data_IF_389990453573
#
_entry.id   IF_389990453573
#
_cell.length_a   1.000
_cell.length_b   1.000
_cell.length_c   1.000
_cell.angle_alpha   90.00
_cell.angle_beta   90.00
_cell.angle_gamma   90.00
#
_symmetry.space_group_name_H-M   'P 1'
#
loop_
_entity.id
_entity.type
_entity.pdbx_description
1 polymer ?
#
# COMPACT_ATOMS: atom_id res chain seq x y z
N UNK A 1 -1.77 -21.77 -5.03
CA UNK A 1 -1.13 -21.34 -3.67
C UNK A 1 -1.21 -20.76 -2.61
N UNK A 2 -1.54 -20.87 -1.76
CA UNK A 2 -2.00 -19.92 -0.59
C UNK A 2 -1.04 -18.43 0.01
N UNK A 3 -1.70 -17.77 0.53
CA UNK A 3 -0.89 -16.20 0.59
C UNK A 3 -1.22 -15.58 2.01
N UNK A 4 -0.09 -15.44 2.81
CA UNK A 4 -0.48 -14.68 3.97
C UNK A 4 -0.21 -13.47 3.71
N UNK A 5 -0.44 -12.31 4.53
CA UNK A 5 -1.01 -10.92 4.35
C UNK A 5 -0.99 -10.63 5.79
N UNK A 6 0.92 -10.70 5.92
CA UNK A 6 0.98 -10.00 7.38
C UNK A 6 1.14 -8.06 7.34
N UNK A 7 0.87 -7.65 8.42
CA UNK A 7 0.33 -6.04 9.03
C UNK A 7 -0.90 -5.72 7.65
N UNK A 8 -1.64 -6.42 7.31
CA UNK A 8 -2.55 -6.81 5.95
C UNK A 8 -3.52 -5.22 5.64
N UNK A 9 -3.38 -4.37 6.44
CA UNK A 9 -4.11 -3.27 6.71
C UNK A 9 -6.02 -3.28 5.85
N UNK A 10 -6.18 -2.58 5.15
CA UNK A 10 -7.45 -2.72 4.51
C UNK A 10 -7.37 -3.94 3.35
N UNK A 11 -6.13 -4.43 3.43
CA UNK A 11 -6.20 -5.62 1.81
C UNK A 11 -5.78 -5.36 0.73
N UNK A 12 -4.85 -3.93 0.38
CA UNK A 12 -4.62 -3.53 -1.14
C UNK A 12 -3.79 -4.50 -1.69
N UNK A 13 -2.41 -4.75 -0.86
CA UNK A 13 -1.78 -5.88 -1.33
C UNK A 13 -2.22 -7.37 -2.09
N UNK A 14 -2.93 -7.97 -0.71
CA UNK A 14 -3.67 -9.15 -0.78
C UNK A 14 -4.54 -9.09 -2.23
N UNK A 15 -5.47 -8.31 -2.35
CA UNK A 15 -6.08 -7.94 -3.35
C UNK A 15 -5.77 -8.22 -4.72
N UNK A 16 -4.71 -7.69 -5.02
CA UNK A 16 -3.93 -8.27 -6.06
C UNK A 16 -3.53 -9.53 -6.57
N UNK A 17 -3.00 -10.38 -5.35
CA UNK A 17 -3.33 -11.66 -5.22
C UNK A 17 -4.04 -12.39 -5.46
N UNK A 18 -5.47 -12.09 -5.10
CA UNK A 18 -6.67 -12.85 -5.16
C UNK A 18 -7.10 -12.69 -6.45
N UNK A 19 -6.99 -11.30 -7.24
CA UNK A 19 -7.67 -11.12 -8.03
C UNK A 19 -6.62 -12.11 -9.76
N UNK A 20 -5.28 -11.83 -8.97
CA UNK A 20 -4.57 -13.11 -9.35
C UNK A 20 -4.79 -15.09 -9.53
N UNK A 21 -5.78 -14.92 -8.52
CA UNK A 21 -6.08 -16.53 -8.17
C UNK A 21 -5.49 -17.17 -7.01
N UNK A 22 -4.66 -15.96 -5.98
CA UNK A 22 -4.35 -16.78 -5.10
C UNK A 22 -5.16 -16.92 -4.03
N UNK A 23 -5.22 -17.66 -2.51
CA UNK A 23 -6.11 -17.89 -1.53
C UNK A 23 -5.22 -16.88 -0.76
N UNK A 24 -6.02 -16.05 -0.11
CA UNK A 24 -5.14 -14.78 0.82
C UNK A 24 -5.64 -14.80 2.03
N UNK A 25 -4.86 -14.91 2.99
CA UNK A 25 -5.25 -14.82 4.65
C UNK A 25 -4.74 -13.54 5.04
N UNK A 26 -5.19 -12.23 5.21
CA UNK A 26 -4.29 -10.90 6.39
C UNK A 26 -4.43 -11.54 7.68
N UNK A 27 -3.26 -10.84 8.56
CA UNK A 27 -3.51 -10.40 9.41
C UNK A 27 -2.84 -9.14 10.12
N UNK A 28 -3.58 -8.58 10.97
CA UNK A 28 -3.55 -7.32 11.65
C UNK A 28 -4.11 -7.18 12.64
N UNK A 29 -3.93 -6.02 13.70
CA UNK A 29 -3.78 -5.91 14.87
C UNK A 29 -5.22 -5.02 14.96
N UNK A 30 -5.45 -4.05 13.72
CA UNK A 30 -6.74 -2.96 13.89
C UNK A 30 -8.16 -3.88 13.52
N UNK A 31 -8.78 -3.78 14.53
CA UNK A 31 -10.69 -4.07 14.04
C UNK A 31 -10.91 -3.58 12.61
N UNK A 32 -10.42 -2.31 12.24
CA UNK A 32 -11.03 -1.38 11.19
C UNK A 32 -10.85 -2.23 10.12
N UNK A 33 -9.30 -2.64 10.14
CA UNK A 33 -8.64 -2.77 9.34
C UNK A 33 -8.90 -3.98 8.60
N UNK A 34 -9.06 -5.25 9.83
CA UNK A 34 -9.47 -6.52 9.58
C UNK A 34 -11.25 -6.55 8.99
N UNK A 35 -12.02 -5.81 9.98
CA UNK A 35 -13.56 -5.53 9.28
C UNK A 35 -13.46 -5.74 7.58
N UNK A 36 -12.86 -4.44 7.34
CA UNK A 36 -12.77 -3.76 6.11
C UNK A 36 -11.93 -5.19 5.03
N UNK A 37 -10.82 -5.83 5.50
CA UNK A 37 -10.49 -7.06 4.72
C UNK A 37 -11.31 -7.75 4.42
N UNK A 38 -11.92 -8.36 5.50
CA UNK A 38 -13.08 -9.29 5.68
C UNK A 38 -14.05 -9.13 4.69
N UNK A 39 -14.55 -8.14 4.20
CA UNK A 39 -15.54 -7.07 3.72
C UNK A 39 -14.97 -7.10 2.09
N UNK A 40 -13.95 -6.87 1.79
CA UNK A 40 -13.44 -6.84 0.62
C UNK A 40 -13.06 -7.92 -0.18
N UNK A 41 -11.87 -8.51 0.45
CA UNK A 41 -10.78 -9.47 0.10
C UNK A 41 -10.78 -11.19 0.82
N UNK A 42 -10.71 -10.83 1.78
CA UNK A 42 -10.97 -12.66 2.49
C UNK A 42 -10.61 -12.87 4.01
N UNK A 43 -10.27 -13.85 4.21
CA UNK A 43 -10.51 -14.10 5.63
C UNK A 43 -8.99 -13.46 6.20
N UNK A 44 -9.44 -12.90 7.49
CA UNK A 44 -8.67 -12.03 8.18
C UNK A 44 -8.25 -12.32 9.71
N UNK A 45 -7.45 -12.19 10.60
CA UNK A 45 -7.51 -12.72 11.63
C UNK A 45 -6.57 -11.67 12.18
N UNK A 46 -7.31 -10.84 13.52
CA UNK A 46 -6.79 -10.11 14.43
C UNK A 46 -6.47 -10.35 15.52
N UNK A 47 -5.03 -10.14 15.43
CA UNK A 47 -3.26 -10.29 15.45
C UNK A 47 -2.62 -9.67 16.22
N UNK A 48 -1.90 -9.06 17.35
CA UNK A 48 -0.76 -8.39 17.70
C UNK A 48 0.69 -9.24 17.28
N UNK A 49 1.15 -9.08 15.71
CA UNK A 49 2.06 -9.63 15.24
C UNK A 49 3.98 -8.82 15.97
N UNK A 50 3.76 -8.35 17.22
CA UNK A 50 4.46 -7.78 17.71
C UNK A 50 4.88 -9.20 19.03
N UNK A 51 4.04 -9.73 19.39
CA UNK A 51 4.22 -10.84 20.32
C UNK A 51 3.84 -12.26 19.95
N UNK A 52 2.52 -12.45 18.82
CA UNK A 52 2.68 -13.89 18.15
C UNK A 52 2.96 -13.73 16.80
N UNK A 53 3.00 -15.31 16.27
CA UNK A 53 3.60 -16.06 15.39
C UNK A 53 2.22 -15.82 14.31
N UNK A 54 1.92 -15.96 13.22
CA UNK A 54 1.01 -17.18 12.60
C UNK A 54 1.71 -18.25 12.55
N UNK A 55 0.32 -19.36 12.45
CA UNK A 55 0.75 -20.76 12.21
C UNK A 55 0.09 -21.33 11.00
N UNK A 56 0.50 -22.70 10.72
CA UNK A 56 0.31 -22.85 8.93
C UNK A 56 0.97 -23.29 8.12
N UNK A 57 0.46 -23.69 6.87
CA UNK A 57 1.66 -23.47 6.03
C UNK A 57 1.05 -22.55 4.72
N UNK A 58 1.82 -21.74 4.00
CA UNK A 58 1.76 -20.75 3.28
C UNK A 58 3.06 -20.96 1.99
N UNK A 59 2.38 -20.69 0.67
CA UNK A 59 3.11 -20.94 -0.48
C UNK A 59 4.07 -19.17 -0.49
N UNK A 60 3.08 -18.30 -0.28
CA UNK A 60 3.55 -17.21 -0.04
C UNK A 60 3.52 -15.82 1.15
N UNK A 61 4.62 -15.31 1.64
CA UNK A 61 3.94 -14.08 2.83
C UNK A 61 4.47 -12.85 2.08
N UNK A 62 3.31 -12.14 1.74
CA UNK A 62 3.71 -10.64 1.65
C UNK A 62 2.87 -9.78 3.06
N UNK A 63 3.64 -8.16 2.73
CA UNK A 63 2.98 -7.50 3.92
C UNK A 63 3.96 -6.30 3.87
N UNK A 64 3.17 -5.01 4.64
CA UNK A 64 3.87 -4.18 4.48
C UNK A 64 4.03 -3.71 6.48
N UNK A 65 5.12 -4.13 6.65
CA UNK A 65 5.20 -3.71 8.24
C UNK A 65 5.03 -2.16 8.46
N UNK A 66 4.63 -1.79 9.78
CA UNK A 66 4.80 -0.33 9.69
C UNK A 66 6.20 0.58 9.80
N UNK A 67 6.01 1.33 8.65
CA UNK A 67 7.05 2.31 8.29
C UNK A 67 7.70 3.33 8.96
N UNK A 68 7.07 3.94 10.15
CA UNK A 68 7.11 5.18 10.42
C UNK A 68 8.36 4.93 11.10
N UNK A 69 9.41 3.88 11.73
CA UNK A 69 10.63 4.44 11.88
C UNK A 69 11.39 4.88 10.88
N UNK A 70 10.96 5.03 9.47
CA UNK A 70 11.91 5.64 8.61
C UNK A 70 10.95 6.33 6.93
N UNK A 71 9.99 6.64 7.94
CA UNK A 71 8.79 7.93 7.06
C UNK A 71 9.98 9.02 7.01
N UNK A 72 10.02 10.14 6.16
CA UNK A 72 10.25 11.00 6.10
C UNK A 72 9.52 12.45 6.44
N UNK A 73 8.00 11.94 7.05
CA UNK A 73 7.34 12.26 7.61
C UNK A 73 7.13 12.71 9.55
N UNK A 74 7.86 11.33 9.53
CA UNK A 74 8.51 11.08 11.04
C UNK A 74 9.52 12.16 11.23
N UNK A 75 9.71 13.40 11.95
CA UNK A 75 10.46 14.28 12.22
C UNK A 75 11.09 14.14 14.20
N UNK A 76 10.02 12.96 14.60
CA UNK A 76 10.79 13.03 16.16
C UNK A 76 11.55 11.48 16.34
N UNK A 77 10.67 10.69 16.18
CA UNK A 77 11.31 9.20 16.51
C UNK A 77 11.32 8.47 15.07
N UNK A 78 12.96 8.15 15.05
CA UNK A 78 13.18 7.17 13.81
C UNK A 78 14.18 5.74 14.26
N UNK A 79 14.36 5.80 13.13
CA UNK A 79 14.77 4.11 13.76
C UNK A 79 14.91 3.39 15.01
N UNK A 80 15.87 3.02 15.23
CA UNK A 80 15.45 2.24 16.85
C UNK A 80 14.94 2.51 17.48
N UNK A 81 14.85 3.80 18.14
CA UNK A 81 14.16 4.55 19.21
C UNK A 81 12.70 4.29 19.02
N UNK A 82 12.17 4.08 17.72
CA UNK A 82 11.02 3.95 17.27
C UNK A 82 10.51 2.66 17.80
N UNK A 83 8.77 2.52 18.37
CA UNK A 83 8.60 1.18 18.79
C UNK A 83 8.24 0.27 17.91
N UNK A 84 7.46 0.80 16.72
CA UNK A 84 7.49 0.03 15.65
C UNK A 84 9.09 -0.54 14.68
N UNK A 85 10.26 -0.23 15.15
CA UNK A 85 10.93 -0.65 14.66
C UNK A 85 11.50 -2.01 14.54
N UNK A 86 11.49 -2.59 15.84
CA UNK A 86 11.26 -4.21 15.74
C UNK A 86 10.05 -5.11 14.85
N UNK A 87 8.94 -4.14 14.46
CA UNK A 87 8.07 -5.19 13.65
C UNK A 87 8.57 -5.82 12.26
N UNK A 88 9.87 -4.97 12.09
CA UNK A 88 10.46 -5.41 10.64
C UNK A 88 10.99 -7.13 10.72
N UNK A 89 11.33 -7.00 12.20
CA UNK A 89 11.95 -8.38 12.29
C UNK A 89 10.82 -9.40 12.46
N UNK A 90 9.90 -9.01 12.61
CA UNK A 90 8.92 -9.38 13.26
C UNK A 90 8.15 -10.47 11.72
N UNK A 91 8.22 -9.42 10.90
CA UNK A 91 8.25 -10.00 9.54
C UNK A 91 8.82 -10.97 8.96
N UNK A 92 10.22 -10.74 9.39
CA UNK A 92 11.77 -11.81 8.49
C UNK A 92 11.31 -13.11 9.52
N UNK A 93 10.69 -13.35 11.11
CA UNK A 93 10.63 -14.27 11.85
C UNK A 93 9.51 -14.88 11.37
N UNK A 94 8.48 -14.89 10.20
CA UNK A 94 7.65 -15.52 9.61
C UNK A 94 7.52 -16.39 8.37
N UNK A 95 9.09 -15.53 7.50
CA UNK A 95 9.66 -16.21 6.88
C UNK A 95 10.48 -17.47 7.77
N UNK A 96 11.70 -17.21 8.63
CA UNK A 96 12.24 -18.02 9.13
C UNK A 96 11.51 -19.56 9.81
N UNK A 97 10.09 -19.19 9.99
CA UNK A 97 9.26 -20.17 11.04
C UNK A 97 8.52 -20.87 9.64
N UNK A 98 7.69 -20.25 8.91
CA UNK A 98 6.74 -20.95 8.01
C UNK A 98 7.75 -21.43 6.70
N UNK A 99 8.61 -20.69 6.17
CA UNK A 99 10.10 -20.94 5.26
C UNK A 99 8.52 -21.17 3.62
N UNK A 100 8.47 -20.35 3.76
CA UNK A 100 7.43 -20.25 2.15
C UNK A 100 8.60 -19.99 1.02
N UNK A 101 7.80 -20.50 -0.32
CA UNK A 101 8.51 -20.80 -1.50
C UNK A 101 9.00 -18.76 -2.09
N UNK A 102 8.27 -17.99 -1.67
CA UNK A 102 8.24 -17.17 -1.97
C UNK A 102 7.99 -16.02 -0.33
N UNK A 103 8.96 -14.62 -0.75
CA UNK A 103 7.76 -13.50 0.20
C UNK A 103 7.96 -11.90 -0.80
N UNK A 104 6.91 -10.82 -0.63
CA UNK A 104 6.74 -9.62 -0.85
C UNK A 104 7.14 -9.09 0.45
N UNK A 105 7.52 -7.98 0.29
CA UNK A 105 8.06 -7.14 1.00
C UNK A 105 7.35 -5.37 1.25
N UNK A 106 6.79 -4.82 1.12
CA UNK A 106 6.32 -3.36 0.90
C UNK A 106 6.85 -2.21 1.77
N UNK A 107 7.53 -1.08 1.68
CA UNK A 107 8.14 -0.60 2.54
C UNK A 107 8.30 1.05 1.76
N UNK A 108 8.61 2.13 2.20
CA UNK A 108 9.35 3.55 1.94
C UNK A 108 10.76 2.96 1.58
N UNK A 109 11.12 3.73 0.74
CA UNK A 109 12.39 3.94 -0.22
C UNK A 109 13.60 4.00 0.91
N UNK A 110 13.51 5.03 2.00
CA UNK A 110 14.27 4.57 2.81
C UNK A 110 15.03 3.52 3.54
N UNK A 111 14.07 2.81 3.78
CA UNK A 111 14.36 1.60 4.67
C UNK A 111 15.68 0.70 3.72
N UNK A 112 15.59 1.23 2.28
CA UNK A 112 17.04 0.37 1.35
C UNK A 112 18.10 0.37 2.24
N UNK A 113 18.73 1.42 3.06
CA UNK A 113 19.57 1.71 3.51
C UNK A 113 19.76 1.58 5.40
N UNK A 114 18.81 0.83 5.80
CA UNK A 114 18.59 0.87 7.08
C UNK A 114 19.61 -0.90 7.41
N UNK A 115 20.47 -0.92 8.89
CA UNK A 115 21.12 -1.97 9.32
C UNK A 115 20.71 -3.38 9.44
N UNK A 116 19.25 -3.22 9.96
CA UNK A 116 18.35 -4.19 10.46
C UNK A 116 17.78 -5.12 9.44
N UNK A 117 17.65 -3.86 8.31
CA UNK A 117 16.45 -4.78 7.22
C UNK A 117 17.77 -5.31 6.37
N UNK A 118 19.32 -4.96 6.08
CA UNK A 118 19.91 -5.53 5.23
C UNK A 118 21.00 -6.42 6.19
N UNK A 119 20.49 -6.76 7.34
CA UNK A 119 21.03 -7.71 7.99
C UNK A 119 20.20 -8.67 7.71
N UNK A 120 19.08 -8.88 8.13
CA UNK A 120 18.02 -9.14 7.46
C UNK A 120 17.41 -10.45 6.11
N UNK A 121 17.89 -9.35 5.00
CA UNK A 121 17.96 -9.90 3.71
C UNK A 121 19.16 -10.95 4.05
N UNK A 122 20.63 -10.46 4.29
CA UNK A 122 21.32 -11.50 4.57
C UNK A 122 21.66 -12.84 5.15
N UNK A 123 20.77 -12.79 6.25
CA UNK A 123 20.32 -13.81 6.77
C UNK A 123 19.78 -14.73 6.41
N UNK A 124 18.71 -14.40 4.98
CA UNK A 124 17.62 -14.87 4.58
C UNK A 124 18.26 -15.88 3.66
N UNK A 125 19.82 -14.92 2.73
CA UNK A 125 20.46 -15.37 1.63
C UNK A 125 21.57 -16.58 1.96
N UNK A 126 21.82 -16.33 3.63
CA UNK A 126 22.93 -17.09 3.69
C UNK A 126 22.83 -18.93 4.59
N UNK A 127 21.34 -17.96 5.09
CA UNK A 127 20.88 -19.38 6.26
C UNK A 127 19.94 -20.13 5.66
N UNK A 128 18.99 -19.63 4.43
CA UNK A 128 17.84 -20.00 3.77
C UNK A 128 17.95 -20.39 2.52
N UNK A 129 19.06 -19.67 1.77
CA UNK A 129 19.27 -20.16 0.58
C UNK A 129 18.39 -19.50 -0.24
N UNK A 130 17.08 -17.99 0.06
CA UNK A 130 16.48 -17.03 -1.07
C UNK A 130 17.61 -16.45 -1.60
N UNK A 131 17.16 -16.52 -3.19
CA UNK A 131 17.88 -15.64 -3.80
C UNK A 131 16.65 -14.02 -3.36
N UNK A 132 17.46 -13.00 -3.16
CA UNK A 132 16.75 -12.07 -2.47
C UNK A 132 17.35 -10.41 -3.03
N UNK A 133 16.07 -9.71 -3.48
CA UNK A 133 16.34 -8.08 -4.35
C UNK A 133 15.51 -7.36 -4.20
N UNK A 134 15.74 -5.75 -4.23
CA UNK A 134 14.77 -4.66 -3.72
C UNK A 134 15.14 -3.96 -4.97
N UNK A 135 13.49 -3.27 -5.27
CA UNK A 135 13.92 -2.17 -6.31
C UNK A 135 13.11 -1.14 -5.66
N UNK A 136 12.72 0.27 -6.35
CA UNK A 136 12.06 0.91 -5.94
C UNK A 136 10.96 1.33 -7.29
N UNK A 137 9.38 0.88 -6.74
CA UNK A 137 8.56 0.87 -7.61
C UNK A 137 7.85 2.04 -7.73
N UNK A 138 7.49 2.87 -8.75
CA UNK A 138 6.28 4.02 -8.79
C UNK A 138 5.08 3.04 -9.42
N UNK A 139 4.05 3.77 -8.70
CA UNK A 139 2.74 2.92 -8.79
C UNK A 139 1.77 2.90 -10.08
N UNK A 140 2.19 5.00 -10.66
CA UNK A 140 1.63 4.93 -11.80
C UNK A 140 2.33 4.12 -12.92
N UNK A 141 3.08 3.55 -13.02
CA UNK A 141 3.85 2.26 -13.59
C UNK A 141 2.50 1.29 -13.89
N UNK A 142 2.33 1.02 -12.93
CA UNK A 142 1.19 -0.15 -13.09
C UNK A 142 0.08 -0.04 -12.84
N UNK A 143 -0.64 0.98 -13.38
CA UNK A 143 -1.91 1.05 -13.56
C UNK A 143 -2.65 1.85 -12.38
N UNK A 144 -2.15 2.28 -11.19
CA UNK A 144 -2.61 3.58 -10.24
C UNK A 144 -2.39 4.45 -10.62
N UNK A 145 -3.43 5.54 -10.15
CA UNK A 145 -3.24 7.06 -10.59
C UNK A 145 -2.40 7.62 -9.86
N UNK A 146 -1.18 7.14 -9.16
CA UNK A 146 -0.65 7.74 -8.06
C UNK A 146 1.39 7.69 -8.45
N UNK A 147 2.22 8.43 -8.30
CA UNK A 147 3.27 8.65 -8.62
C UNK A 147 4.34 8.14 -7.00
N UNK A 148 3.39 7.24 -6.07
CA UNK A 148 3.98 6.49 -4.95
C UNK A 148 4.87 5.63 -5.26
N UNK A 149 5.97 6.00 -4.50
CA UNK A 149 7.06 5.14 -4.35
C UNK A 149 7.61 4.54 -3.22
N UNK A 150 8.05 3.39 -3.45
CA UNK A 150 7.80 2.17 -2.48
C UNK A 150 9.08 1.16 -2.91
N UNK A 151 10.00 0.99 -2.02
CA UNK A 151 10.94 -0.30 -1.68
C UNK A 151 10.17 -0.98 -1.71
N UNK A 152 9.96 -2.11 -2.78
CA UNK A 152 9.85 -3.13 -3.25
C UNK A 152 10.71 -4.62 -2.97
N UNK A 153 10.78 -5.84 -1.60
CA UNK A 153 12.06 -6.00 -1.80
C UNK A 153 10.89 -7.49 -1.92
N UNK A 154 11.88 -8.89 -2.78
CA UNK A 154 11.19 -9.84 -2.90
C UNK A 154 12.29 -10.80 -2.83
N UNK A 155 11.93 -11.72 -2.28
CA UNK A 155 12.33 -13.42 -2.26
C UNK A 155 12.31 -14.57 -2.54
N UNK A 156 12.75 -15.70 -3.18
CA UNK A 156 12.55 -16.52 -3.72
C UNK A 156 13.88 -17.89 -3.66
N UNK A 157 12.88 -18.67 -2.69
CA UNK A 157 13.66 -20.03 -1.93
C UNK A 157 14.08 -20.68 -3.14
N UNK A 158 13.68 -21.32 -4.59
CA UNK A 158 13.81 -21.98 -5.22
C UNK A 158 13.75 -21.29 -6.87
N UNK A 159 14.56 -20.27 -7.03
CA UNK A 159 14.19 -19.00 -8.20
C UNK A 159 15.67 -17.60 -7.75
N UNK A 160 15.11 -17.11 -8.85
CA UNK A 160 15.69 -15.62 -9.08
C UNK A 160 14.87 -14.54 -8.86
N UNK A 161 14.90 -14.31 -7.34
CA UNK A 161 14.66 -12.62 -7.32
C UNK A 161 14.76 -11.26 -8.30
N UNK A 162 16.04 -11.60 -9.16
CA UNK A 162 16.40 -10.92 -9.93
C UNK A 162 15.70 -10.58 -11.19
N UNK A 163 15.24 -12.33 -11.72
CA UNK A 163 14.73 -12.38 -12.82
C UNK A 163 13.16 -11.92 -12.36
N UNK A 164 12.85 -12.31 -11.20
CA UNK A 164 11.21 -11.26 -11.08
C UNK A 164 11.38 -9.74 -10.94
N UNK A 165 12.29 -8.89 -10.86
CA UNK A 165 12.36 -7.62 -11.33
C UNK A 165 12.92 -7.60 -12.80
N UNK A 166 13.15 -8.40 -13.67
CA UNK A 166 13.58 -8.40 -14.88
C UNK A 166 12.10 -8.26 -15.58
N UNK A 167 11.03 -9.00 -14.89
CA UNK A 167 9.73 -9.37 -15.75
C UNK A 167 8.91 -8.25 -15.33
N UNK A 168 9.25 -7.67 -13.90
CA UNK A 168 8.38 -6.62 -13.38
C UNK A 168 8.49 -5.48 -14.60
N UNK A 169 9.86 -5.10 -15.26
CA UNK A 169 10.40 -4.01 -15.61
C UNK A 169 9.17 -3.98 -17.25
N UNK A 170 9.01 -5.39 -17.86
CA UNK A 170 8.33 -5.78 -18.98
C UNK A 170 6.75 -4.90 -18.61
N UNK A 171 6.17 -5.14 -17.68
CA UNK A 171 4.83 -4.50 -16.84
C UNK A 171 4.60 -3.24 -17.21
N UNK A 172 5.90 -2.47 -17.03
CA UNK A 172 5.19 -0.54 -16.94
C UNK A 172 5.08 -0.01 -18.09
N UNK A 173 3.97 0.53 -17.78
CA UNK A 173 3.10 1.33 -18.83
C UNK A 173 3.55 2.64 -18.33
N UNK A 174 2.76 3.30 -19.57
CA UNK A 174 1.98 4.80 -19.53
C UNK A 174 1.77 5.25 -17.92
N UNK A 175 1.92 5.92 -17.44
CA UNK A 175 1.74 6.73 -16.37
C UNK A 175 0.26 7.04 -15.91
N UNK A 176 -0.88 6.35 -15.42
CA UNK A 176 -2.43 6.84 -15.29
C UNK A 176 -2.36 8.02 -14.96
N UNK A 177 -3.01 8.78 -15.48
CA UNK A 177 -3.84 10.11 -14.94
C UNK A 177 -4.47 10.57 -13.65
N UNK A 178 -5.10 11.11 -12.87
CA UNK A 178 -6.45 11.06 -12.48
C UNK A 178 -7.60 11.60 -12.98
N UNK A 179 -7.57 11.76 -14.33
CA UNK A 179 -8.51 11.92 -14.74
C UNK A 179 -9.20 10.51 -15.36
N UNK A 180 -7.99 10.02 -15.78
CA UNK A 180 -8.20 8.45 -15.92
C UNK A 180 -9.20 7.66 -14.91
N UNK A 181 -9.04 8.20 -13.77
CA UNK A 181 -8.99 7.16 -12.65
C UNK A 181 -10.44 7.79 -11.70
N UNK A 182 -10.96 9.08 -12.15
CA UNK A 182 -12.00 10.04 -11.39
C UNK A 182 -12.54 10.07 -12.54
N UNK A 183 -12.74 10.03 -13.56
CA UNK A 183 -13.62 10.62 -14.41
C UNK A 183 -14.70 9.02 -14.78
N UNK A 184 -14.40 8.13 -14.61
CA UNK A 184 -15.42 6.62 -14.97
C UNK A 184 -16.34 7.13 -13.94
N UNK A 185 -16.25 7.56 -12.78
CA UNK A 185 -17.44 7.94 -11.52
C UNK A 185 -18.73 8.56 -12.36
N UNK A 186 -19.55 7.46 -12.82
CA UNK A 186 -20.88 8.41 -13.24
C UNK A 186 -21.93 8.02 -12.18
N UNK A 187 -22.42 9.16 -11.74
CA UNK A 187 -23.40 8.83 -10.06
C UNK A 187 -22.32 8.71 -8.74
N UNK A 188 -21.51 9.82 -8.25
CA UNK A 188 -20.45 9.26 -7.32
C UNK A 188 -21.33 9.91 -6.06
N UNK A 189 -22.56 10.69 -6.34
CA UNK A 189 -23.82 10.61 -4.55
C UNK A 189 -23.92 9.73 -4.74
N UNK A 190 -24.16 8.43 -5.02
CA UNK A 190 -24.69 7.11 -4.41
C UNK A 190 -24.04 6.22 -3.92
N UNK A 191 -22.63 6.66 -4.18
CA UNK A 191 -21.57 5.91 -3.19
C UNK A 191 -21.37 6.31 -1.81
N UNK A 192 -21.38 5.67 -0.69
CA UNK A 192 -21.46 6.02 0.81
C UNK A 192 -20.21 6.06 0.96
N UNK A 193 -18.81 6.15 0.06
CA UNK A 193 -17.31 6.08 0.89
C UNK A 193 -17.20 7.35 -0.16
N UNK A 194 -18.46 8.57 -1.00
CA UNK A 194 -17.78 9.50 -1.69
C UNK A 194 -18.02 10.43 -0.61
N UNK A 195 -17.63 10.45 0.50
CA UNK A 195 -17.70 11.82 1.21
C UNK A 195 -16.37 12.42 1.30
N UNK A 196 -16.51 13.82 1.92
CA UNK A 196 -14.86 14.25 2.46
C UNK A 196 -15.36 15.33 3.52
N UNK A 197 -14.46 15.57 4.55
CA UNK A 197 -14.45 16.75 5.30
C UNK A 197 -14.56 18.04 4.45
N UNK A 198 -15.88 18.76 5.56
CA UNK A 198 -16.40 20.26 5.03
C UNK A 198 -14.93 21.39 5.56
N UNK A 199 -14.25 21.53 4.72
CA UNK A 199 -13.19 22.54 5.22
C UNK A 199 -13.62 23.78 4.89
N UNK A 200 -13.94 24.76 6.14
CA UNK A 200 -13.92 26.31 5.91
C UNK A 200 -12.51 27.22 5.89
N UNK A 201 -11.38 26.67 5.71
CA UNK A 201 -10.79 27.33 5.30
C UNK A 201 -9.52 27.13 4.36
N UNK A 202 -10.09 26.46 3.04
CA UNK A 202 -9.38 26.17 2.13
C UNK A 202 -9.23 27.69 1.51
N UNK A 203 -9.67 28.45 1.22
CA UNK A 203 -9.38 29.49 0.73
C UNK A 203 -8.28 30.59 1.11
N UNK A 204 -8.00 29.96 2.47
CA UNK A 204 -7.46 31.00 3.51
C UNK A 204 -6.08 30.93 3.63
N UNK A 205 -5.84 29.13 2.62
CA UNK A 205 -4.82 28.52 2.54
C UNK A 205 -4.06 28.35 1.30
N UNK A 206 -5.07 28.59 0.12
CA UNK A 206 -4.50 28.95 -1.13
C UNK A 206 -3.07 28.49 -1.48
N UNK A 207 -1.83 29.44 -1.41
CA UNK A 207 -0.48 29.38 -1.29
C UNK A 207 0.10 27.89 -0.58
N UNK A 208 -0.20 27.36 0.29
CA UNK A 208 0.25 26.37 0.68
C UNK A 208 -0.06 25.19 -0.61
N UNK A 209 -1.36 24.85 -0.81
CA UNK A 209 -1.79 23.85 -1.64
C UNK A 209 -0.84 24.11 -3.40
N UNK A 210 -0.84 25.78 -3.85
CA UNK A 210 0.15 26.02 -5.04
C UNK A 210 1.48 26.01 -4.79
N UNK A 211 1.97 25.52 -3.61
CA UNK A 211 3.67 25.12 -3.36
C UNK A 211 3.96 24.30 -2.61
N UNK A 212 2.77 23.27 -2.69
CA UNK A 212 3.27 22.04 -2.43
C UNK A 212 3.39 21.82 -0.83
N UNK A 213 3.38 23.01 0.11
CA UNK A 213 3.74 23.12 1.59
C UNK A 213 3.27 22.28 2.32
N UNK A 214 3.78 21.24 3.31
CA UNK A 214 3.68 20.09 3.66
C UNK A 214 2.79 19.41 3.26
N UNK A 215 2.69 18.97 1.80
CA UNK A 215 2.56 17.85 1.36
C UNK A 215 1.17 18.42 0.65
N UNK A 216 0.69 19.90 0.69
CA UNK A 216 -0.85 19.95 0.53
C UNK A 216 -0.58 20.11 -0.75
N UNK A 217 -1.81 19.88 -1.94
CA UNK A 217 -1.91 19.89 -3.60
C UNK A 217 -2.96 20.06 -3.94
N UNK A 218 -3.41 20.93 -4.77
CA UNK A 218 -4.61 20.82 -5.95
C UNK A 218 -4.10 19.17 -7.04
N UNK A 219 -4.95 18.57 -6.78
CA UNK A 219 -4.56 17.38 -7.88
C UNK A 219 -4.79 17.86 -9.40
N UNK A 220 -4.20 17.59 -10.27
CA UNK A 220 -3.65 18.17 -11.76
C UNK A 220 -4.36 16.99 -12.62
N UNK A 221 -5.82 17.19 -13.54
CA UNK A 221 -6.28 16.16 -14.17
C UNK A 221 -5.64 14.88 -15.41
N UNK A 222 -4.56 15.75 -16.06
CA UNK A 222 -3.60 15.41 -16.22
C UNK A 222 -2.52 14.61 -16.62
N UNK A 223 -2.37 14.83 -14.80
CA UNK A 223 -1.09 13.97 -14.22
C UNK A 223 -1.48 13.07 -13.07
N UNK A 224 -0.58 12.05 -13.01
CA UNK A 224 -0.77 11.29 -12.07
C UNK A 224 -0.68 11.96 -10.73
N UNK A 225 -1.56 11.41 -9.19
CA UNK A 225 -1.71 12.36 -8.16
C UNK A 225 0.03 12.07 -7.71
N UNK A 226 0.92 12.61 -6.31
CA UNK A 226 1.64 12.76 -5.82
C UNK A 226 1.06 11.96 -4.48
N UNK A 227 2.48 11.06 -4.00
CA UNK A 227 2.00 10.48 -3.10
C UNK A 227 1.10 10.97 -1.97
N UNK A 228 -0.11 10.59 -1.42
CA UNK A 228 -0.67 11.18 -0.18
C UNK A 228 -0.65 10.63 1.19
N UNK A 229 -0.91 11.41 2.09
CA UNK A 229 -0.98 10.65 3.09
C UNK A 229 -3.40 10.79 3.47
N UNK A 230 -3.29 10.81 4.85
CA UNK A 230 -4.62 10.52 5.22
C UNK A 230 -5.29 12.50 4.69
N UNK A 231 -6.04 12.18 3.82
CA UNK A 231 -6.55 13.57 3.24
C UNK A 231 -7.11 14.56 4.16
N UNK A 232 -7.46 14.08 5.63
CA UNK A 232 -7.81 15.12 6.28
C UNK A 232 -6.28 15.78 7.38
N UNK A 233 -5.65 14.99 7.28
CA UNK A 233 -4.19 16.08 7.41
C UNK A 233 -3.01 16.62 6.03
N UNK A 234 -3.59 15.97 5.26
CA UNK A 234 -2.91 16.59 4.15
C UNK A 234 -3.36 17.57 3.11
N UNK A 235 -4.68 17.41 3.65
CA UNK A 235 -5.70 18.21 2.38
C UNK A 235 -5.97 18.29 1.17
N UNK A 236 -5.59 17.44 0.39
CA UNK A 236 -5.58 16.85 -0.95
C UNK A 236 -6.82 17.62 -1.55
N UNK A 237 -6.47 18.59 -2.39
CA UNK A 237 -7.73 19.10 -3.46
C UNK A 237 -7.94 18.33 -4.50
N UNK A 238 -9.74 18.27 -4.60
CA UNK A 238 -10.03 17.83 -5.95
C UNK A 238 -9.67 18.69 -7.01
N UNK A 239 -9.06 18.25 -8.58
CA UNK A 239 -8.40 18.80 -9.64
C UNK A 239 -9.41 20.13 -10.05
N UNK A 240 -10.96 20.22 -9.68
CA UNK A 240 -11.74 21.07 -10.08
C UNK A 240 -11.58 22.59 -9.31
N UNK A 241 -11.37 22.59 -7.85
CA UNK A 241 -10.92 22.87 -6.89
C UNK A 241 -10.02 24.74 -7.47
N UNK A 242 -10.72 25.77 -7.36
CA UNK A 242 -10.56 27.02 -7.95
C UNK A 242 -10.47 27.04 -9.68
N UNK A 243 -10.84 25.62 -10.36
CA UNK A 243 -11.05 25.92 -11.81
C UNK A 243 -12.63 25.80 -12.21
N UNK A 244 -13.63 26.60 -11.08
CA UNK A 244 -14.96 25.91 -11.84
C UNK A 244 -15.95 25.93 -11.27
N UNK A 245 -15.24 24.59 -10.46
CA UNK A 245 -15.94 23.45 -10.04
C UNK A 245 -16.24 23.80 -8.14
N UNK A 246 -16.82 22.74 -7.58
CA UNK A 246 -17.06 22.97 -5.66
C UNK A 246 -15.19 23.02 -5.35
N UNK A 247 -14.90 23.62 -4.66
CA UNK A 247 -13.86 23.89 -4.13
C UNK A 247 -13.51 23.19 -3.04
N UNK A 248 -12.83 21.03 -2.87
CA UNK A 248 -13.46 20.49 -1.69
C UNK A 248 -11.39 19.74 -1.88
N UNK A 249 -11.62 19.05 -1.01
CA UNK A 249 -10.61 17.78 -0.97
C UNK A 249 -11.62 16.59 -1.58
N UNK A 250 -10.35 15.72 -1.75
CA UNK A 250 -10.93 14.51 -2.85
C UNK A 250 -11.75 13.26 -1.48
N UNK A 251 -12.72 13.00 -2.33
CA UNK A 251 -13.43 11.86 -1.82
C UNK A 251 -13.27 10.73 -0.81
N UNK A 252 -13.29 10.10 0.06
CA UNK A 252 -12.52 8.88 0.48
C UNK A 252 -12.52 7.62 -0.85
N UNK A 253 -13.43 8.06 -1.81
CA UNK A 253 -13.60 6.90 -2.89
C UNK A 253 -12.83 7.48 -3.83
N UNK A 254 -12.52 8.73 -4.11
CA UNK A 254 -11.70 8.71 -5.05
C UNK A 254 -10.37 8.73 -4.39
N UNK A 255 -9.94 9.00 -3.55
CA UNK A 255 -8.54 8.40 -3.06
C UNK A 255 -8.27 7.23 -3.34
N UNK A 256 -9.49 5.82 -3.22
CA UNK A 256 -9.56 4.38 -3.23
C UNK A 256 -9.05 4.10 -5.06
N UNK A 257 -9.91 5.08 -5.63
CA UNK A 257 -9.80 5.27 -7.25
C UNK A 257 -8.71 5.31 -7.56
N UNK A 258 -7.59 6.32 -7.31
CA UNK A 258 -6.58 6.89 -7.29
C UNK A 258 -5.28 6.23 -7.25
N UNK A 259 -5.41 5.04 -6.33
CA UNK A 259 -5.04 3.76 -5.61
C UNK A 259 -5.01 2.77 -6.47
N UNK A 260 -6.31 2.84 -7.27
CA UNK A 260 -6.47 1.82 -8.41
C UNK A 260 -7.23 0.26 -7.53
N UNK A 261 -7.94 1.09 -6.81
CA UNK A 261 -9.24 0.04 -6.41
C UNK A 261 -10.73 0.01 -7.30
N UNK A 262 -11.08 -1.25 -7.46
CA UNK A 262 -12.13 -1.33 -7.95
C UNK A 262 -13.28 -0.44 -7.26
N UNK A 263 -14.67 -0.51 -8.39
CA UNK A 263 -15.71 0.36 -7.89
C UNK A 263 -16.24 0.13 -6.94
N UNK A 264 -16.60 -1.39 -6.57
CA UNK A 264 -17.03 -2.28 -5.77
C UNK A 264 -16.62 -2.15 -4.31
N UNK A 265 -15.15 -1.96 -4.41
CA UNK A 265 -14.53 -1.67 -3.04
C UNK A 265 -15.17 -0.70 -2.03
N UNK A 266 -15.43 -0.93 -0.73
CA UNK A 266 -15.83 -0.34 0.07
C UNK A 266 -16.11 -0.60 1.39
N UNK A 267 -16.02 0.30 2.56
CA UNK A 267 -15.94 0.24 3.71
C UNK A 267 -16.63 -0.09 4.36
N UNK A 268 -16.96 -1.06 5.51
CA UNK A 268 -18.35 -1.65 6.05
C UNK A 268 -18.83 -0.16 6.99
N UNK A 269 -19.42 -0.13 7.29
CA UNK A 269 -20.96 0.48 8.19
C UNK A 269 -20.60 0.75 9.39
N UNK A 270 -20.30 2.22 9.98
CA UNK A 270 -19.50 2.49 11.07
C UNK A 270 -17.91 3.02 11.05
N UNK A 271 -17.51 2.63 10.02
CA UNK A 271 -15.96 2.85 10.24
C UNK A 271 -15.78 4.76 9.95
N UNK A 272 -14.77 5.45 10.79
CA UNK A 272 -14.95 7.08 10.96
C UNK A 272 -14.40 6.99 9.74
N UNK A 273 -14.45 8.50 8.75
CA UNK A 273 -13.87 8.85 7.55
C UNK A 273 -12.95 9.07 7.99
N UNK A 274 -11.84 9.87 8.95
CA UNK A 274 -10.24 9.68 9.38
C UNK A 274 -10.02 8.11 9.15
N UNK A 275 -10.57 7.20 9.65
CA UNK A 275 -10.37 6.01 9.71
C UNK A 275 -9.64 5.22 8.21
N UNK A 276 -11.17 5.62 7.85
CA UNK A 276 -11.07 5.44 5.85
C UNK A 276 -9.92 6.09 4.93
N UNK A 277 -9.39 7.25 5.05
CA UNK A 277 -8.80 7.85 4.76
C UNK A 277 -7.23 7.33 5.15
N UNK A 278 -6.79 6.83 6.67
CA UNK A 278 -5.81 6.48 7.08
C UNK A 278 -5.41 5.00 6.16
N UNK A 279 -6.84 4.34 6.36
CA UNK A 279 -5.74 2.82 5.54
C UNK A 279 -5.92 3.45 4.28
N UNK A 280 -6.62 3.65 3.43
CA UNK A 280 -6.42 4.38 1.89
C UNK A 280 -4.42 5.09 1.67
N UNK A 281 -4.30 5.78 2.42
CA UNK A 281 -3.46 6.12 3.05
C UNK A 281 -2.11 5.47 3.13
N UNK A 282 -2.44 4.25 3.97
CA UNK A 282 -1.27 3.48 4.35
C UNK A 282 -0.98 2.02 3.36
N UNK A 283 -2.36 1.67 2.40
CA UNK A 283 -2.18 0.68 1.54
C UNK A 283 -1.32 0.58 0.03
N UNK A 284 -1.03 -0.62 -0.09
CA UNK A 284 -0.36 -1.17 -1.29
C UNK A 284 -1.61 -0.61 -2.33
N UNK A 285 -0.87 -0.33 -3.38
CA UNK A 285 -2.06 -0.19 -4.47
C UNK A 285 -2.26 -1.86 -4.76
N UNK A 286 -3.55 -2.15 -5.47
CA UNK A 286 -3.84 -3.75 -5.54
C UNK A 286 -3.39 -3.66 -7.37
N UNK A 287 -2.84 -2.62 -8.37
CA UNK A 287 -2.68 -2.70 -9.75
C UNK A 287 -1.29 -3.32 -9.85
N UNK A 288 -0.31 -2.40 -8.91
CA UNK A 288 0.60 -3.13 -8.53
C UNK A 288 0.91 -4.40 -8.42
N UNK A 289 0.12 -4.64 -7.15
CA UNK A 289 -0.10 -5.79 -6.45
C UNK A 289 -0.45 -7.44 -7.56
N UNK A 290 -1.37 -6.77 -8.21
CA UNK A 290 -1.68 -8.14 -9.16
C UNK A 290 -0.77 -8.28 -10.49
N UNK A 291 0.11 -6.94 -10.84
CA UNK A 291 1.48 -7.69 -11.65
C UNK A 291 2.06 -8.35 -10.60
N UNK A 292 2.67 -7.90 -9.38
CA UNK A 292 3.87 -8.46 -8.93
C UNK A 292 3.39 -10.44 -8.33
N UNK A 293 1.85 -10.57 -8.47
CA UNK A 293 1.07 -11.63 -8.03
C UNK A 293 1.61 -12.87 -9.49
N UNK A 294 1.50 -11.92 -10.33
CA UNK A 294 1.39 -13.13 -11.80
C UNK A 294 2.83 -13.35 -12.22
N UNK A 295 3.45 -12.44 -11.92
CA UNK A 295 5.03 -12.64 -12.02
C UNK A 295 5.50 -13.93 -10.93
N UNK A 296 4.94 -13.57 -9.65
CA UNK A 296 5.20 -14.80 -8.98
C UNK A 296 4.86 -15.82 -9.18
N UNK A 297 3.13 -15.96 -9.57
CA UNK A 297 2.73 -17.53 -9.81
C UNK A 297 3.80 -17.93 -11.33
N UNK A 298 4.32 -16.79 -12.37
CA UNK A 298 5.08 -17.98 -13.37
C UNK A 298 6.54 -18.03 -12.87
N UNK A 299 6.94 -18.05 -11.75
CA UNK A 299 8.38 -18.45 -11.44
C UNK A 299 7.98 -19.04 -10.48
N UNK A 300 7.02 -19.67 -9.83
CA UNK A 300 6.41 -20.88 -8.64
C UNK A 300 6.22 -21.92 -9.19
N UNK A 301 5.55 -22.38 -10.22
CA UNK A 301 5.41 -23.03 -11.53
C UNK A 301 6.57 -23.74 -12.07
#
# INVERSE_FOLDING_TARGET
MRVLDLFSGMGGLALGFKRAGFRVTGVDILPAAVKTYKHNVGDCLRMDLSRKVVDGRYDIIIGGPPCRPWSSINLKKRGEIHPDYGLLSRFFLHIRKIKPDAFLLENVVPLRKDNLFLKELNSLRNDLGYSVEFSTVIYSKFGAATKRRRLITVGIRHGSAELFFQKLEQYSGTPKTVRQALRPLTDPQQDPDHVWPQLRTIDKYIYKYRTGKYGWYILRWDEPAPSFGNVMKTYILHPDSFNGGVTRVISVKEALLIMGFDREFSFPKGIPMSTRYQMVADTVSPCFSEVAARILMSLLE
#
